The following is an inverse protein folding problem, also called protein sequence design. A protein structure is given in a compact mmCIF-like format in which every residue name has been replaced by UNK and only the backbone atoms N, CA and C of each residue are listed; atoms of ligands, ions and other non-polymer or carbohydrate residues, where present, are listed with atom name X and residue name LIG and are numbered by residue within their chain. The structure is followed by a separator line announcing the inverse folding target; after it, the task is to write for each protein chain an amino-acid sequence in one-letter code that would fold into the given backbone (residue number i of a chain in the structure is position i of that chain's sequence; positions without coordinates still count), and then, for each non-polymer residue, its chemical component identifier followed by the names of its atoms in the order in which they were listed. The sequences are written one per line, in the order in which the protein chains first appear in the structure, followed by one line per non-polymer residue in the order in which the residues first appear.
data_IF_639781918679
#
_entry.id   IF_639781918679
#
_cell.length_a   1.000
_cell.length_b   1.000
_cell.length_c   1.000
_cell.angle_alpha   90.00
_cell.angle_beta   90.00
_cell.angle_gamma   90.00
#
_symmetry.space_group_name_H-M   'P 1'
#
loop_
_entity.id
_entity.type
_entity.pdbx_description
1 polymer ?
#
# COMPACT_ATOMS: atom_id res chain seq x y z
N UNK A 1 2.21 -7.42 4.40
CA UNK A 1 3.08 -6.97 5.56
C UNK A 1 3.01 -8.63 6.11
N UNK A 2 1.83 -9.20 6.39
CA UNK A 2 2.22 -10.49 7.18
C UNK A 2 3.76 -11.62 6.82
N UNK A 3 4.15 -11.71 6.04
CA UNK A 3 4.55 -12.34 5.45
C UNK A 3 6.38 -11.87 5.89
N UNK A 4 6.38 -10.50 5.61
CA UNK A 4 7.50 -9.60 6.11
C UNK A 4 7.64 -9.83 7.88
N UNK A 5 6.48 -9.59 8.46
CA UNK A 5 6.32 -9.65 10.05
C UNK A 5 6.81 -11.55 10.37
N UNK A 6 6.04 -12.22 9.78
CA UNK A 6 6.55 -13.67 9.78
C UNK A 6 7.91 -14.59 9.49
N UNK A 7 8.40 -13.78 8.47
CA UNK A 7 10.03 -13.75 8.16
C UNK A 7 11.02 -13.13 9.04
N UNK A 8 10.60 -11.62 10.13
CA UNK A 8 11.35 -11.36 10.22
C UNK A 8 11.38 -11.63 11.82
N UNK A 9 9.87 -12.37 12.39
CA UNK A 9 10.09 -13.06 13.53
C UNK A 9 10.53 -14.43 13.80
N UNK A 10 10.61 -14.98 12.83
CA UNK A 10 11.63 -16.20 12.72
C UNK A 10 13.05 -15.99 12.15
N UNK A 11 13.42 -15.10 11.78
CA UNK A 11 15.03 -15.15 11.73
C UNK A 11 15.74 -13.80 12.39
N UNK A 12 14.77 -12.83 13.53
CA UNK A 12 14.97 -11.76 13.86
C UNK A 12 14.51 -11.69 15.22
N UNK A 13 13.39 -10.90 15.47
CA UNK A 13 12.86 -10.82 16.12
C UNK A 13 12.35 -11.61 17.30
N UNK A 14 12.61 -12.89 17.32
CA UNK A 14 12.84 -14.00 17.92
C UNK A 14 13.86 -13.73 19.32
N UNK A 15 14.95 -13.65 18.51
CA UNK A 15 15.88 -13.21 19.25
C UNK A 15 16.18 -12.19 19.98
N UNK A 16 15.86 -11.03 19.03
CA UNK A 16 16.02 -9.59 19.81
C UNK A 16 15.08 -9.67 20.84
N UNK A 17 14.12 -9.97 20.93
CA UNK A 17 12.89 -9.38 22.49
C UNK A 17 13.09 -9.87 23.64
N UNK A 18 13.92 -11.01 23.57
CA UNK A 18 14.53 -11.76 25.37
C UNK A 18 15.49 -10.44 25.39
N UNK A 19 16.16 -9.38 24.81
CA UNK A 19 17.32 -8.35 25.16
C UNK A 19 17.00 -7.17 25.40
N UNK A 20 15.57 -7.25 25.43
CA UNK A 20 15.44 -5.86 25.95
C UNK A 20 15.10 -5.50 27.28
N UNK A 21 14.88 -4.30 28.16
CA UNK A 21 14.81 -4.48 29.43
C UNK A 21 13.77 -5.04 29.74
N UNK A 22 13.09 -5.71 30.72
CA UNK A 22 11.86 -6.25 31.95
C UNK A 22 11.29 -4.75 31.91
N UNK A 23 10.86 -3.95 31.24
CA UNK A 23 9.90 -3.22 31.09
C UNK A 23 8.34 -3.29 31.34
N UNK A 24 7.89 -3.01 32.55
CA UNK A 24 6.15 -3.51 32.13
C UNK A 24 5.43 -2.60 31.33
N UNK A 25 4.32 -3.27 30.54
CA UNK A 25 3.87 -2.84 29.80
C UNK A 25 2.67 -2.02 30.56
N UNK A 26 2.06 -0.87 30.32
CA UNK A 26 0.73 -0.34 31.05
C UNK A 26 -0.47 -1.08 30.69
N UNK A 27 -1.16 -1.05 31.95
CA UNK A 27 -2.95 -1.86 31.74
C UNK A 27 -3.51 -1.90 30.86
N UNK A 28 -3.45 -0.42 30.33
CA UNK A 28 -4.52 -0.31 29.05
C UNK A 28 -4.25 -0.90 27.36
N UNK A 29 -2.48 -0.82 27.38
CA UNK A 29 -2.29 -1.68 26.67
C UNK A 29 -1.91 -2.87 26.40
N UNK A 30 -2.01 -3.75 27.75
CA UNK A 30 -2.24 -4.74 28.16
C UNK A 30 -4.06 -5.21 27.80
N UNK A 31 -4.57 -4.77 27.62
CA UNK A 31 -6.04 -4.88 27.45
C UNK A 31 -6.45 -4.37 25.53
N UNK A 32 -5.48 -3.80 25.04
CA UNK A 32 -5.60 -4.00 23.62
C UNK A 32 -5.11 -5.32 23.09
N UNK A 33 -3.81 -5.99 23.91
CA UNK A 33 -3.36 -7.19 23.58
C UNK A 33 -4.06 -8.49 23.49
N UNK A 34 -5.17 -8.20 24.43
CA UNK A 34 -6.09 -9.28 25.04
C UNK A 34 -7.30 -9.25 23.55
N UNK A 35 -7.09 -8.46 22.76
CA UNK A 35 -8.33 -8.69 21.77
C UNK A 35 -7.75 -10.15 20.78
N UNK A 36 -8.39 -11.12 20.79
CA UNK A 36 -8.30 -11.88 19.88
C UNK A 36 -8.24 -11.87 18.10
N UNK A 37 -7.68 -12.73 17.72
CA UNK A 37 -7.37 -12.32 16.39
C UNK A 37 -8.80 -12.52 15.10
N UNK A 38 -8.78 -12.29 13.88
CA UNK A 38 -10.05 -12.07 13.18
C UNK A 38 -10.18 -14.12 13.16
N UNK A 39 -9.41 -14.76 12.72
CA UNK A 39 -9.32 -16.15 13.12
C UNK A 39 -10.46 -16.67 14.19
N UNK A 40 -9.83 -16.00 15.37
CA UNK A 40 -10.32 -16.56 16.66
C UNK A 40 -11.30 -16.02 16.94
N UNK A 41 -11.57 -14.69 16.35
CA UNK A 41 -12.85 -14.32 16.27
C UNK A 41 -14.12 -14.69 15.76
N UNK A 42 -13.58 -15.65 14.66
CA UNK A 42 -14.74 -16.11 14.06
C UNK A 42 -15.05 -17.10 14.11
N UNK A 43 -14.15 -18.03 14.75
CA UNK A 43 -13.93 -19.35 15.71
C UNK A 43 -15.03 -19.50 16.88
N UNK A 44 -15.00 -18.24 17.39
CA UNK A 44 -15.60 -18.04 18.79
C UNK A 44 -16.82 -17.27 18.14
N UNK A 45 -17.00 -16.44 17.16
CA UNK A 45 -18.58 -16.20 16.61
C UNK A 45 -19.51 -17.36 16.05
N UNK A 46 -18.60 -18.10 15.37
CA UNK A 46 -19.22 -19.78 14.62
C UNK A 46 -19.48 -20.46 16.20
N UNK A 47 -18.78 -20.62 17.22
CA UNK A 47 -18.98 -21.78 17.62
C UNK A 47 -19.69 -20.91 18.89
N UNK A 48 -20.37 -20.36 19.04
CA UNK A 48 -21.41 -19.34 20.22
C UNK A 48 -22.60 -20.17 20.28
N UNK A 49 -23.21 -20.41 20.96
CA UNK A 49 -25.10 -20.25 21.17
C UNK A 49 -25.46 -18.85 21.48
N UNK A 50 -25.05 -18.17 22.10
CA UNK A 50 -25.88 -16.96 21.82
C UNK A 50 -25.46 -15.89 20.64
N UNK A 51 -26.24 -14.14 20.58
CA UNK A 51 -26.21 -13.50 19.50
C UNK A 51 -24.80 -13.33 19.53
N UNK A 52 -24.64 -13.05 17.73
CA UNK A 52 -23.63 -12.24 17.49
C UNK A 52 -22.77 -10.96 18.58
N UNK A 53 -23.62 -10.05 19.15
CA UNK A 53 -23.82 -8.96 19.42
C UNK A 53 -23.45 -9.67 21.15
N UNK A 54 -23.82 -10.13 21.72
CA UNK A 54 -23.90 -10.88 23.12
C UNK A 54 -21.55 -11.77 23.43
N UNK A 55 -21.77 -11.86 22.15
CA UNK A 55 -20.57 -12.63 22.12
C UNK A 55 -19.32 -11.64 22.03
N UNK A 56 -19.54 -10.44 21.43
CA UNK A 56 -18.71 -9.38 20.91
C UNK A 56 -18.81 -9.29 22.21
N UNK A 57 -19.92 -8.67 22.74
CA UNK A 57 -19.22 -7.97 24.11
C UNK A 57 -19.36 -8.49 25.46
N UNK A 58 -19.06 -10.24 25.27
CA UNK A 58 -18.20 -10.85 26.23
C UNK A 58 -17.01 -10.41 25.90
N UNK A 59 -16.43 -10.97 25.05
CA UNK A 59 -15.09 -10.96 24.46
C UNK A 59 -14.43 -9.16 25.01
N UNK A 60 -15.38 -8.19 25.07
CA UNK A 60 -15.21 -6.94 24.88
C UNK A 60 -14.72 -6.51 26.95
N UNK A 61 -15.54 -7.73 27.48
CA UNK A 61 -15.46 -7.48 28.73
C UNK A 61 -14.59 -8.17 29.30
N UNK A 62 -14.28 -9.42 28.77
CA UNK A 62 -13.00 -10.23 29.25
C UNK A 62 -12.12 -9.59 28.81
N UNK A 63 -11.67 -9.10 28.08
CA UNK A 63 -10.36 -8.04 27.50
C UNK A 63 -10.24 -7.29 28.50
N UNK A 64 -11.10 -6.53 28.89
CA UNK A 64 -10.87 -5.43 30.03
C UNK A 64 -10.58 -5.91 31.22
N UNK A 65 -10.68 -7.40 31.86
CA UNK A 65 -10.73 -7.98 32.53
C UNK A 65 -9.64 -8.77 33.37
N UNK A 66 -8.82 -9.22 31.63
CA UNK A 66 -7.63 -9.56 31.49
C UNK A 66 -6.71 -8.53 31.73
N UNK A 67 -6.40 -7.06 31.37
CA UNK A 67 -5.29 -6.48 31.46
C UNK A 67 -4.98 -6.04 33.01
N UNK A 68 -5.60 -6.28 33.82
CA UNK A 68 -5.08 -6.17 35.13
C UNK A 68 -4.24 -7.57 35.79
N UNK A 69 -4.35 -8.52 35.30
CA UNK A 69 -3.36 -9.80 35.35
C UNK A 69 -1.62 -9.86 34.88
N UNK A 70 -1.18 -8.93 33.71
CA UNK A 70 0.20 -9.52 33.04
C UNK A 70 1.24 -9.16 33.84
N UNK A 71 1.78 -9.99 34.46
CA UNK A 71 3.46 -9.64 34.88
C UNK A 71 4.06 -9.85 33.24
N UNK A 72 3.61 -9.47 32.25
CA UNK A 72 4.30 -9.01 30.99
C UNK A 72 5.53 -7.65 30.98
N UNK A 73 6.39 -8.31 30.15
CA UNK A 73 7.54 -6.95 29.82
C UNK A 73 7.57 -7.32 28.43
N UNK A 74 8.07 -6.26 28.38
CA UNK A 74 8.50 -6.13 26.80
C UNK A 74 9.45 -7.16 26.51
N UNK A 75 10.09 -7.76 27.48
CA UNK A 75 11.54 -8.93 26.89
C UNK A 75 10.61 -10.42 26.71
N UNK A 76 9.60 -10.20 27.26
CA UNK A 76 8.42 -11.65 27.21
C UNK A 76 7.49 -11.60 26.39
N UNK A 77 6.95 -10.35 25.80
CA UNK A 77 5.66 -11.13 24.68
C UNK A 77 5.50 -11.85 23.66
N UNK A 78 4.48 -12.37 23.49
CA UNK A 78 5.04 -13.69 22.73
C UNK A 78 4.46 -13.15 20.92
N UNK A 79 4.93 -13.63 19.66
CA UNK A 79 4.81 -12.97 18.70
C UNK A 79 3.30 -12.74 18.06
N UNK A 80 2.26 -12.91 18.60
CA UNK A 80 0.96 -13.09 18.40
C UNK A 80 0.03 -11.48 19.27
N UNK A 81 1.25 -11.44 19.93
CA UNK A 81 0.91 -10.15 21.50
C UNK A 81 0.97 -8.61 20.41
N UNK A 82 -0.36 -8.28 20.33
CA UNK A 82 -0.27 -6.71 19.61
C UNK A 82 0.36 -5.93 19.87
N UNK A 83 0.97 -5.93 20.70
CA UNK A 83 2.31 -4.86 21.62
C UNK A 83 3.12 -4.93 20.60
N UNK A 84 3.83 -6.41 21.02
CA UNK A 84 4.84 -6.66 19.61
C UNK A 84 4.86 -6.72 18.36
N UNK A 85 3.33 -6.83 18.21
CA UNK A 85 3.43 -7.09 16.53
C UNK A 85 3.57 -5.56 16.04
N UNK A 86 2.49 -4.75 16.64
CA UNK A 86 2.82 -3.35 16.22
C UNK A 86 4.12 -2.31 16.56
N UNK A 87 4.79 -2.79 17.76
CA UNK A 87 5.80 -2.16 17.94
C UNK A 87 6.94 -2.96 16.65
N UNK A 88 6.97 -4.08 16.10
CA UNK A 88 7.53 -4.69 15.03
C UNK A 88 7.38 -4.44 14.17
N UNK A 89 5.85 -4.32 13.52
CA UNK A 89 5.65 -3.73 12.19
C UNK A 89 5.91 -2.18 12.02
N UNK A 90 5.79 -0.82 13.20
CA UNK A 90 5.58 -0.01 13.23
C UNK A 90 7.92 0.45 12.62
N UNK A 91 8.57 -0.49 13.48
CA UNK A 91 9.97 -0.23 13.40
C UNK A 91 10.07 -0.47 11.81
N UNK A 92 9.65 -2.03 11.23
CA UNK A 92 9.67 -2.41 9.78
C UNK A 92 9.29 -1.62 9.16
N UNK A 93 8.11 -1.00 9.16
CA UNK A 93 7.91 -0.05 8.23
C UNK A 93 8.41 1.29 8.19
N UNK A 94 8.78 1.55 9.08
CA UNK A 94 9.76 2.80 9.32
C UNK A 94 11.37 2.62 8.93
N UNK A 95 11.89 1.20 8.93
CA UNK A 95 13.39 1.00 9.02
C UNK A 95 13.09 0.73 6.96
N UNK A 96 11.98 0.07 6.70
CA UNK A 96 11.65 -0.11 4.98
C UNK A 96 11.13 1.18 4.45
N UNK A 97 10.78 2.07 5.04
CA UNK A 97 10.77 3.55 4.55
C UNK A 97 12.26 4.26 4.20
N UNK A 98 12.85 3.95 4.98
CA UNK A 98 14.09 4.81 5.18
C UNK A 98 14.72 4.29 4.01
N UNK A 99 15.12 2.67 4.00
CA UNK A 99 15.71 1.97 2.96
C UNK A 99 15.20 2.41 1.86
N UNK A 100 13.58 2.18 1.29
CA UNK A 100 13.51 2.94 -0.06
C UNK A 100 13.65 4.22 -0.21
N UNK A 101 13.38 5.08 0.50
CA UNK A 101 13.66 6.66 0.52
C UNK A 101 14.97 6.68 0.06
N UNK A 102 16.08 6.31 0.98
CA UNK A 102 17.26 6.80 0.62
C UNK A 102 17.88 6.03 -0.75
N UNK A 103 17.70 4.93 -0.59
CA UNK A 103 18.25 3.86 -1.88
C UNK A 103 17.59 4.66 -3.32
N UNK A 104 16.54 4.74 -3.59
CA UNK A 104 15.72 5.24 -4.74
C UNK A 104 16.38 6.66 -4.91
N UNK A 105 15.79 7.58 -4.23
CA UNK A 105 16.07 8.77 -4.16
C UNK A 105 17.97 9.22 -4.68
N UNK A 106 18.40 8.09 -3.35
CA UNK A 106 20.21 8.21 -3.99
C UNK A 106 20.25 7.79 -4.98
N UNK A 107 19.86 6.44 -5.70
CA UNK A 107 20.36 6.40 -7.33
C UNK A 107 19.75 7.23 -7.85
N UNK A 108 18.51 7.74 -8.17
CA UNK A 108 18.04 8.58 -8.94
C UNK A 108 19.02 10.42 -9.17
N UNK A 109 19.10 10.95 -8.10
CA UNK A 109 20.01 11.38 -7.37
C UNK A 109 21.55 11.69 -7.93
N UNK A 110 21.88 10.38 -7.91
CA UNK A 110 23.31 10.14 -8.54
C UNK A 110 23.91 9.94 -10.01
N UNK A 111 22.54 9.32 -10.72
CA UNK A 111 22.40 8.34 -12.04
C UNK A 111 21.28 8.82 -12.83
N UNK A 112 20.53 9.58 -12.57
CA UNK A 112 19.47 10.59 -13.12
C UNK A 112 19.21 11.94 -13.05
N UNK A 113 19.70 12.61 -12.27
CA UNK A 113 19.04 13.99 -12.06
C UNK A 113 20.66 14.85 -12.58
N UNK A 114 19.96 15.62 -13.25
CA UNK A 114 21.14 16.82 -13.67
C UNK A 114 21.03 17.75 -12.46
N UNK A 115 22.35 17.93 -12.22
CA UNK A 115 22.87 18.61 -11.32
C UNK A 115 22.89 20.26 -11.98
N UNK A 116 22.99 20.67 -13.40
CA UNK A 116 22.73 21.90 -13.67
C UNK A 116 21.09 22.70 -12.95
N UNK A 117 20.56 21.69 -12.95
CA UNK A 117 19.20 21.99 -12.03
C UNK A 117 19.10 23.33 -10.90
N UNK A 118 20.21 22.89 -10.12
CA UNK A 118 20.80 23.54 -9.03
C UNK A 118 20.96 25.11 -9.13
N UNK A 119 20.99 25.70 -10.66
CA UNK A 119 21.58 26.59 -10.75
C UNK A 119 20.45 27.95 -11.33
N UNK A 120 19.22 26.80 -11.22
CA UNK A 120 18.15 27.61 -11.72
C UNK A 120 17.50 28.53 -10.34
N UNK A 121 16.83 29.57 -11.09
CA UNK A 121 16.52 31.10 -10.12
C UNK A 121 15.77 30.54 -8.67
N UNK A 122 15.25 29.71 -8.92
CA UNK A 122 14.13 29.27 -7.70
C UNK A 122 14.65 27.91 -7.24
N UNK A 123 15.61 27.69 -7.49
CA UNK A 123 16.54 26.50 -6.55
C UNK A 123 16.87 27.16 -5.40
N UNK A 124 16.56 26.23 -4.33
CA UNK A 124 16.94 27.06 -2.87
C UNK A 124 18.55 26.49 -2.70
N UNK A 125 19.23 27.41 -1.37
CA UNK A 125 20.07 27.41 -1.10
C UNK A 125 19.82 25.78 -0.05
N UNK A 126 21.29 25.27 -0.28
CA UNK A 126 20.66 23.93 0.33
C UNK A 126 19.54 23.13 0.51
N UNK A 127 18.91 22.94 -0.76
CA UNK A 127 17.59 22.31 -0.58
C UNK A 127 17.55 21.18 -0.86
N UNK A 128 18.42 20.15 -0.84
CA UNK A 128 18.87 18.66 -0.61
C UNK A 128 18.43 18.60 0.78
N UNK A 129 19.25 18.76 1.53
CA UNK A 129 19.36 19.06 2.92
C UNK A 129 17.93 18.99 3.48
N UNK A 130 17.49 20.44 2.82
CA UNK A 130 15.58 20.72 3.50
C UNK A 130 15.13 19.82 3.31
N UNK A 131 14.92 19.26 2.09
CA UNK A 131 13.99 17.83 1.37
C UNK A 131 13.83 16.29 2.21
N UNK A 132 15.97 16.25 2.36
CA UNK A 132 15.53 15.20 4.07
C UNK A 132 15.15 15.39 4.96
N UNK A 133 15.87 16.68 5.40
CA UNK A 133 15.14 17.14 6.82
C UNK A 133 13.34 16.92 6.72
N UNK A 134 12.87 17.28 5.98
CA UNK A 134 11.37 17.43 6.23
C UNK A 134 10.92 15.63 5.92
N UNK A 135 11.24 15.38 4.88
CA UNK A 135 11.24 13.83 4.92
C UNK A 135 11.24 12.84 5.88
N UNK A 136 12.28 13.24 6.76
CA UNK A 136 12.62 12.50 8.04
C UNK A 136 11.80 12.89 9.45
N UNK A 137 11.13 13.83 9.20
CA UNK A 137 10.15 14.29 10.11
C UNK A 137 8.69 14.34 9.78
N UNK A 138 8.85 13.66 8.22
CA UNK A 138 7.37 13.27 7.84
C UNK A 138 6.74 11.92 8.09
N UNK A 139 8.35 10.89 7.51
CA UNK A 139 7.96 9.77 7.73
C UNK A 139 7.47 8.87 9.01
N UNK A 140 7.62 9.11 10.24
CA UNK A 140 7.45 8.82 11.50
C UNK A 140 5.71 8.85 11.51
N UNK A 141 5.04 10.29 11.56
CA UNK A 141 3.86 9.97 11.38
C UNK A 141 3.31 9.36 10.12
N UNK A 142 3.63 9.13 8.67
CA UNK A 142 3.08 8.41 8.22
C UNK A 142 3.04 6.96 8.54
N UNK A 143 4.47 6.57 8.95
CA UNK A 143 4.10 5.09 9.68
C UNK A 143 3.20 4.95 10.60
N UNK A 144 2.88 5.76 11.85
CA UNK A 144 2.21 5.26 12.82
C UNK A 144 1.22 5.41 12.34
N UNK A 145 0.43 6.40 11.34
CA UNK A 145 -0.66 6.03 10.77
C UNK A 145 -1.07 5.42 9.80
N UNK A 146 -0.15 4.70 9.22
CA UNK A 146 -0.03 3.69 8.90
C UNK A 146 -0.72 1.92 9.01
N UNK A 147 0.10 1.88 10.43
CA UNK A 147 0.13 0.39 11.58
C UNK A 147 -1.46 0.40 11.02
N UNK A 148 -2.50 0.94 11.44
CA UNK A 148 -3.50 -0.08 11.26
C UNK A 148 -3.54 -0.83 10.09
N UNK A 149 -3.39 -0.36 9.12
CA UNK A 149 -3.58 -1.05 7.50
C UNK A 149 -2.70 -2.51 7.87
N UNK A 150 -1.26 -2.48 8.21
CA UNK A 150 -0.59 -3.69 8.66
C UNK A 150 -0.99 -4.15 9.72
N UNK A 151 -1.12 -3.77 10.78
CA UNK A 151 -1.42 -4.68 11.77
C UNK A 151 -3.25 -5.44 11.41
N UNK A 152 -4.03 -4.77 10.35
CA UNK A 152 -5.06 -5.61 9.63
C UNK A 152 -4.87 -6.42 8.49
N UNK A 153 -3.99 -6.75 8.11
CA UNK A 153 -2.79 -7.38 7.01
C UNK A 153 -2.37 -8.67 7.55
N UNK A 154 -1.48 -8.35 8.84
CA UNK A 154 -1.35 -9.35 10.01
C UNK A 154 -2.26 -10.28 10.75
N UNK A 155 -3.29 -9.35 10.45
CA UNK A 155 -4.65 -9.91 11.32
C UNK A 155 -5.52 -10.98 10.60
N UNK A 156 -4.84 -10.84 9.23
CA UNK A 156 -5.52 -11.92 8.10
C UNK A 156 -6.86 -10.96 7.75
N UNK A 157 -6.58 -9.66 8.01
CA UNK A 157 -8.38 -8.56 7.25
C UNK A 157 -8.61 -8.23 5.99
N UNK A 158 -6.83 -8.44 5.29
CA UNK A 158 -6.67 -8.04 3.89
C UNK A 158 -7.11 -9.46 2.92
N UNK A 159 -7.47 -9.12 1.68
CA UNK A 159 -7.60 -10.10 1.20
C UNK A 159 -5.93 -10.93 0.31
N UNK A 160 -5.09 -10.64 1.30
CA UNK A 160 -3.96 -10.76 0.17
C UNK A 160 -3.95 -12.49 0.53
N UNK A 161 -3.08 -13.37 -0.92
CA UNK A 161 -3.10 -14.28 -0.95
C UNK A 161 -1.72 -14.76 -1.11
N UNK A 162 -1.65 -16.02 -0.84
CA UNK A 162 0.15 -16.87 -1.33
C UNK A 162 0.35 -17.16 -2.15
N UNK A 163 -0.41 -18.35 -2.92
CA UNK A 163 -0.83 -19.21 -4.28
C UNK A 163 -1.49 -18.66 -4.98
N UNK A 164 -0.29 -18.25 -5.98
CA UNK A 164 -0.93 -17.67 -7.99
C UNK A 164 -2.14 -18.51 -8.27
N UNK A 165 -2.57 -19.59 -7.92
CA UNK A 165 -3.68 -20.49 -8.58
C UNK A 165 -4.41 -20.59 -7.29
N UNK A 166 -6.12 -20.49 -7.54
CA UNK A 166 -6.77 -20.64 -6.37
C UNK A 166 -6.97 -21.88 -6.21
N UNK A 167 -6.95 -22.67 -6.68
CA UNK A 167 -6.75 -24.06 -6.27
C UNK A 167 -5.78 -24.61 -4.84
N UNK A 168 -4.56 -24.33 -5.24
CA UNK A 168 -3.84 -24.24 -4.67
C UNK A 168 -3.85 -23.35 -3.07
N UNK A 169 -4.29 -22.05 -3.40
CA UNK A 169 -4.61 -21.41 -2.16
C UNK A 169 -5.88 -22.24 -1.11
N UNK A 170 -6.90 -22.89 -1.92
CA UNK A 170 -8.08 -23.32 -1.28
C UNK A 170 -7.59 -24.67 -0.59
N UNK A 171 -6.45 -25.36 -0.85
CA UNK A 171 -6.11 -26.83 -0.68
C UNK A 171 -4.99 -26.23 0.25
N UNK A 172 -4.09 -25.44 1.19
CA UNK A 172 -3.28 -24.98 2.04
C UNK A 172 -4.21 -24.87 2.69
N UNK A 173 -5.83 -23.76 2.44
CA UNK A 173 -6.67 -23.46 3.32
C UNK A 173 -7.40 -24.57 3.96
N UNK A 174 -7.87 -25.93 3.40
CA UNK A 174 -8.29 -27.22 3.89
C UNK A 174 -7.10 -27.84 5.03
N UNK A 175 -5.64 -27.63 4.35
CA UNK A 175 -4.90 -28.57 4.91
C UNK A 175 -5.14 -28.10 6.69
N UNK A 176 -4.55 -26.52 6.92
CA UNK A 176 -4.95 -25.89 7.68
C UNK A 176 -6.01 -26.44 8.79
N UNK A 177 -7.34 -26.22 8.40
CA UNK A 177 -8.44 -26.16 8.40
C UNK A 177 -8.92 -27.98 9.42
N UNK A 178 -7.77 -29.21 9.03
CA UNK A 178 -7.89 -30.31 9.38
C UNK A 178 -6.64 -30.30 10.41
N UNK A 179 -5.24 -29.89 10.16
CA UNK A 179 -4.83 -29.30 11.26
C UNK A 179 -5.31 -28.97 12.28
N UNK A 180 -6.33 -27.88 12.46
CA UNK A 180 -7.00 -27.14 13.59
C UNK A 180 -8.09 -28.21 14.16
N UNK A 181 -8.64 -29.17 13.48
CA UNK A 181 -9.47 -29.93 14.22
C UNK A 181 -8.97 -31.33 15.20
N UNK A 182 -7.50 -31.24 14.72
CA UNK A 182 -6.58 -32.25 14.83
C UNK A 182 -6.10 -32.27 16.44
N UNK A 183 -5.91 -30.93 17.35
CA UNK A 183 -5.92 -30.21 18.70
C UNK A 183 -6.79 -30.63 19.39
N UNK A 184 -7.84 -31.12 18.99
CA UNK A 184 -9.03 -32.01 20.14
C UNK A 184 -8.74 -32.84 20.49
N UNK A 185 -7.67 -33.74 21.34
CA UNK A 185 -7.21 -34.71 21.55
C UNK A 185 -7.89 -34.98 23.63
N UNK A 186 -9.36 -35.76 23.63
CA UNK A 186 -9.40 -36.26 25.17
C UNK A 186 -7.81 -37.09 25.11
N UNK A 187 -7.77 -37.52 26.62
CA UNK A 187 -6.86 -38.20 27.10
C UNK A 187 -6.63 -39.94 26.19
N UNK A 188 -5.54 -40.03 25.46
CA UNK A 188 -5.74 -41.52 25.56
C UNK A 188 -4.57 -42.33 26.40
N UNK A 189 -5.82 -43.41 26.61
CA UNK A 189 -5.45 -43.89 27.70
C UNK A 189 -4.84 -45.55 27.18
N UNK A 190 -3.41 -45.89 27.34
CA UNK A 190 -2.53 -47.15 27.51
C UNK A 190 -2.24 -47.83 25.60
N UNK A 191 -0.66 -47.57 26.13
CA UNK A 191 0.61 -47.73 24.87
C UNK A 191 0.62 -48.99 24.14
N UNK A 192 -0.44 -50.12 25.08
CA UNK A 192 0.00 -51.16 24.97
C UNK A 192 -0.72 -51.67 23.95
N UNK A 193 -2.27 -51.36 23.47
CA UNK A 193 -3.17 -51.94 22.43
C UNK A 193 -3.05 -51.32 20.98
N UNK A 194 -2.15 -50.38 20.72
CA UNK A 194 -1.64 -49.47 19.39
C UNK A 194 -0.59 -50.62 19.02
N UNK A 195 0.29 -51.19 19.59
CA UNK A 195 1.54 -51.96 19.39
C UNK A 195 0.90 -53.55 18.91
N UNK A 196 -0.13 -54.36 18.78
CA UNK A 196 -0.79 -55.29 18.60
C UNK A 196 -1.05 -55.11 17.06
N UNK A 197 -1.91 -54.11 17.07
CA UNK A 197 -3.28 -53.99 15.76
C UNK A 197 -1.79 -53.41 14.25
N UNK A 198 -0.89 -52.80 14.57
CA UNK A 198 -0.17 -52.48 13.51
C UNK A 198 1.17 -53.80 12.71
N UNK A 199 1.03 -54.98 14.02
CA UNK A 199 2.10 -55.98 13.75
C UNK A 199 0.98 -56.97 12.90
N UNK A 200 -0.12 -56.79 12.09
CA UNK A 200 -0.99 -57.51 11.65
C UNK A 200 -1.49 -57.20 10.55
N UNK A 201 -1.85 -57.30 9.24
CA UNK A 201 -2.44 -57.36 8.18
C UNK A 201 -2.37 -56.10 7.05
N UNK A 202 -2.78 -56.36 5.42
CA UNK A 202 -2.51 -55.52 4.41
C UNK A 202 -3.30 -53.94 4.81
N UNK A 203 -2.92 -53.70 6.18
CA UNK A 203 -4.07 -52.22 6.54
C UNK A 203 -3.09 -51.37 5.80
N UNK A 204 -1.54 -51.70 5.62
CA UNK A 204 -0.87 -50.16 5.87
C UNK A 204 -0.87 -49.83 4.16
N UNK A 205 -0.93 -50.79 2.99
CA UNK A 205 -1.47 -50.84 2.07
C UNK A 205 -2.40 -50.04 1.46
N UNK A 206 -3.89 -50.52 2.25
CA UNK A 206 -5.58 -50.26 2.43
C UNK A 206 -5.23 -48.53 2.63
N UNK A 207 -4.59 -48.66 4.03
CA UNK A 207 -4.45 -47.26 4.16
C UNK A 207 -3.72 -46.09 3.94
N UNK A 208 -2.99 -46.34 2.81
CA UNK A 208 -2.24 -45.61 1.42
C UNK A 208 -2.94 -44.98 0.75
N UNK A 209 -4.12 -46.37 0.52
CA UNK A 209 -4.84 -46.10 -0.80
C UNK A 209 -5.80 -45.33 -0.72
N UNK A 210 -6.59 -46.25 0.82
CA UNK A 210 -7.70 -44.80 1.47
C UNK A 210 -7.38 -43.04 1.84
N UNK A 211 -5.95 -42.86 1.84
CA UNK A 211 -5.41 -42.05 2.15
C UNK A 211 -4.96 -40.81 1.00
N UNK A 212 -4.88 -41.44 -0.49
CA UNK A 212 -4.58 -41.47 -1.67
C UNK A 212 -6.29 -41.37 -2.03
N UNK A 213 -7.24 -41.59 -1.73
CA UNK A 213 -8.06 -41.47 -2.17
C UNK A 213 -9.02 -40.27 -1.67
N UNK A 214 -8.61 -40.00 -0.21
CA UNK A 214 -9.25 -38.91 0.76
C UNK A 214 -8.73 -37.74 -0.14
N UNK A 215 -7.18 -37.62 -0.02
CA UNK A 215 -5.84 -36.40 -1.42
C UNK A 215 -6.92 -36.34 -2.64
N UNK A 216 -7.23 -36.83 -3.33
CA UNK A 216 -7.91 -37.08 -4.62
C UNK A 216 -9.43 -36.08 -4.64
N UNK A 217 -9.95 -36.88 -3.39
CA UNK A 217 -11.46 -36.24 -3.50
C UNK A 217 -11.39 -34.68 -2.62
N UNK A 218 -10.17 -34.38 -1.74
CA UNK A 218 -10.17 -33.05 -1.18
C UNK A 218 -9.69 -32.26 -3.03
N UNK A 219 -8.62 -33.05 -3.52
CA UNK A 219 -8.42 -32.26 -4.45
C UNK A 219 -9.21 -31.79 -5.66
N UNK A 220 -10.21 -32.63 -6.27
CA UNK A 220 -11.39 -32.10 -6.77
C UNK A 220 -12.29 -31.50 -6.68
N UNK A 221 -13.01 -31.36 -5.16
CA UNK A 221 -13.73 -30.65 -4.15
C UNK A 221 -12.97 -29.09 -4.40
N UNK A 222 -11.58 -28.84 -3.89
CA UNK A 222 -10.67 -27.62 -4.23
C UNK A 222 -10.71 -27.28 -5.98
N UNK A 223 -10.65 -28.31 -6.88
CA UNK A 223 -10.82 -27.91 -8.18
C UNK A 223 -12.23 -27.29 -8.17
N UNK A 224 -12.99 -28.09 -8.00
CA UNK A 224 -14.39 -27.18 -8.45
C UNK A 224 -14.84 -26.14 -7.94
N UNK A 225 -14.29 -25.89 -6.15
CA UNK A 225 -14.57 -24.55 -5.79
C UNK A 225 -13.61 -23.60 -6.15
N UNK A 226 -12.48 -23.68 -6.99
CA UNK A 226 -11.60 -23.33 -8.07
C UNK A 226 -12.44 -22.50 -8.79
N UNK A 227 -13.13 -23.70 -9.35
CA UNK A 227 -13.70 -23.16 -11.03
C UNK A 227 -15.13 -22.72 -10.92
N UNK A 228 -15.64 -22.81 -9.68
CA UNK A 228 -16.41 -21.63 -9.24
C UNK A 228 -16.44 -20.18 -8.70
N UNK A 229 -15.33 -20.33 -8.35
CA UNK A 229 -15.39 -19.11 -8.14
C UNK A 229 -14.72 -18.49 -8.97
N UNK A 230 -13.54 -18.73 -9.71
CA UNK A 230 -13.00 -18.28 -11.43
C UNK A 230 -14.42 -17.98 -12.33
N UNK A 231 -15.48 -18.38 -12.33
CA UNK A 231 -16.58 -18.58 -13.27
C UNK A 231 -17.38 -17.28 -12.64
N UNK A 232 -17.82 -17.24 -11.06
CA UNK A 232 -18.28 -15.57 -10.44
C UNK A 232 -17.96 -14.72 -10.70
N UNK A 233 -16.54 -14.22 -10.60
CA UNK A 233 -15.17 -13.13 -11.35
C UNK A 233 -15.26 -13.03 -12.39
N UNK A 234 -15.63 -14.01 -13.52
CA UNK A 234 -16.03 -13.53 -14.92
C UNK A 234 -17.17 -13.09 -15.25
N UNK A 235 -18.48 -13.90 -14.48
CA UNK A 235 -19.92 -13.18 -15.13
C UNK A 235 -19.95 -11.68 -14.73
N UNK A 236 -18.65 -11.46 -13.51
CA UNK A 236 -19.19 -9.56 -13.58
C UNK A 236 -18.63 -9.02 -15.03
N UNK A 237 -18.59 -9.03 -15.95
CA UNK A 237 -18.22 -9.37 -17.53
C UNK A 237 -19.32 -9.72 -18.19
N UNK A 238 -20.21 -9.85 -17.98
CA UNK A 238 -21.48 -10.59 -18.26
C UNK A 238 -21.49 -11.46 -19.77
N UNK A 239 -21.48 -11.00 -20.77
CA UNK A 239 -21.52 -11.57 -22.37
C UNK A 239 -19.76 -11.74 -22.52
N UNK A 240 -18.93 -11.36 -21.92
CA UNK A 240 -17.67 -11.62 -22.34
C UNK A 240 -17.04 -12.43 -21.05
N UNK A 241 -17.80 -13.15 -19.88
CA UNK A 241 -17.29 -14.32 -19.46
C UNK A 241 -17.04 -15.14 -19.55
N UNK A 242 -17.29 -15.95 -20.71
CA UNK A 242 -16.66 -16.86 -21.15
C UNK A 242 -15.42 -16.54 -21.42
N UNK A 243 -15.30 -15.49 -22.34
CA UNK A 243 -13.23 -14.69 -22.70
C UNK A 243 -12.38 -14.23 -21.78
N UNK A 244 -13.19 -14.25 -20.63
CA UNK A 244 -12.26 -13.16 -19.32
C UNK A 244 -11.79 -14.80 -18.15
N UNK A 245 -12.58 -15.84 -18.21
CA UNK A 245 -12.62 -16.75 -17.26
C UNK A 245 -11.36 -17.21 -17.46
N UNK A 246 -10.41 -17.40 -18.21
CA UNK A 246 -9.55 -18.13 -18.09
C UNK A 246 -8.39 -16.61 -17.62
N UNK A 247 -9.00 -15.70 -17.30
CA UNK A 247 -7.74 -14.56 -17.17
C UNK A 247 -8.41 -14.52 -15.84
N UNK A 248 -9.16 -15.00 -14.84
CA UNK A 248 -9.91 -14.57 -13.78
C UNK A 248 -8.78 -15.88 -12.54
N UNK A 249 -7.86 -16.72 -12.95
CA UNK A 249 -7.10 -17.55 -12.06
C UNK A 249 -5.67 -17.00 -12.96
N UNK A 250 -4.74 -17.55 -11.82
CA UNK A 250 -3.33 -17.52 -12.05
C UNK A 250 -2.49 -16.16 -12.69
N UNK A 251 -1.62 -16.47 -13.35
CA UNK A 251 -0.93 -15.75 -13.84
C UNK A 251 -1.87 -14.22 -14.60
N UNK A 252 -3.12 -15.27 -15.06
CA UNK A 252 -4.05 -14.14 -15.45
C UNK A 252 -4.70 -13.01 -14.86
N UNK A 253 -5.09 -13.42 -13.92
CA UNK A 253 -5.51 -12.82 -12.92
C UNK A 253 -5.01 -11.87 -12.41
N UNK A 254 -2.98 -12.39 -11.73
CA UNK A 254 -2.20 -10.91 -11.30
C UNK A 254 -2.30 -10.22 -12.52
N UNK A 255 -2.30 -10.12 -13.57
CA UNK A 255 -2.36 -9.47 -15.15
C UNK A 255 -3.20 -8.29 -14.09
N UNK A 256 -4.40 -8.95 -14.36
CA UNK A 256 -5.80 -8.15 -13.89
C UNK A 256 -6.06 -7.22 -13.09
N UNK A 257 -5.02 -7.72 -11.72
CA UNK A 257 -4.93 -7.47 -10.32
C UNK A 257 -4.32 -6.13 -10.38
N UNK A 258 -2.97 -5.90 -11.60
CA UNK A 258 -2.09 -4.90 -11.61
C UNK A 258 -2.67 -3.90 -12.20
N UNK A 259 -3.21 -4.42 -13.62
CA UNK A 259 -3.70 -3.14 -14.31
C UNK A 259 -4.60 -2.62 -12.74
N UNK A 260 -5.82 -3.00 -12.59
CA UNK A 260 -6.72 -2.77 -11.76
C UNK A 260 -6.33 -2.23 -10.45
N UNK A 261 -5.23 -2.24 -9.58
CA UNK A 261 -4.41 -1.60 -8.98
C UNK A 261 -4.06 -0.24 -9.47
N UNK A 262 -3.19 -0.03 -10.55
CA UNK A 262 -3.12 1.24 -11.14
C UNK A 262 -3.25 2.15 -11.35
N UNK A 263 -4.99 1.34 -12.07
CA UNK A 263 -6.12 2.53 -12.24
C UNK A 263 -6.82 2.80 -11.27
N UNK A 264 -7.17 2.33 -9.91
CA UNK A 264 -7.75 2.30 -8.44
C UNK A 264 -6.58 3.46 -7.79
N UNK A 265 -5.33 3.25 -7.70
CA UNK A 265 -4.44 3.83 -6.83
C UNK A 265 -4.49 5.27 -7.77
N UNK A 266 -4.02 5.53 -9.10
CA UNK A 266 -4.32 6.69 -9.80
C UNK A 266 -5.84 7.68 -9.38
N UNK A 267 -7.03 6.88 -9.54
CA UNK A 267 -8.16 7.37 -9.32
C UNK A 267 -8.05 8.22 -7.62
N UNK A 268 -7.71 7.85 -6.83
CA UNK A 268 -7.77 7.34 -5.44
C UNK A 268 -6.81 9.06 -5.31
N UNK A 269 -5.61 8.94 -6.01
CA UNK A 269 -4.50 9.57 -5.13
C UNK A 269 -5.26 11.25 -6.25
N UNK A 270 -5.38 10.99 -7.48
CA UNK A 270 -5.99 11.90 -8.16
C UNK A 270 -6.88 13.03 -7.23
N UNK A 271 -8.16 12.39 -6.73
CA UNK A 271 -8.83 12.83 -5.43
C UNK A 271 -8.79 13.98 -4.58
N UNK A 272 -7.43 13.09 -4.30
CA UNK A 272 -6.52 13.00 -2.86
C UNK A 272 -6.01 14.59 -3.00
N UNK A 273 -4.97 14.53 -3.59
CA UNK A 273 -4.00 15.35 -4.21
C UNK A 273 -4.94 16.54 -4.73
N UNK A 274 -5.69 16.47 -5.72
CA UNK A 274 -6.77 17.41 -5.80
C UNK A 274 -7.35 18.46 -4.73
N UNK A 275 -7.96 17.66 -4.11
CA UNK A 275 -8.47 18.42 -2.67
C UNK A 275 -7.58 18.75 -1.38
N UNK A 276 -5.89 18.11 -1.96
CA UNK A 276 -4.70 18.99 -1.04
C UNK A 276 -4.89 20.27 -1.29
N UNK A 277 -4.97 20.48 -2.90
CA UNK A 277 -4.99 21.86 -3.23
C UNK A 277 -6.43 22.27 -2.98
N UNK A 278 -6.79 22.42 -2.69
CA UNK A 278 -8.04 22.88 -1.70
C UNK A 278 -7.65 23.81 -1.20
N UNK A 279 -8.19 25.25 -1.17
CA UNK A 279 -7.54 26.71 -0.02
C UNK A 279 -7.56 26.26 1.32
N UNK A 280 -8.41 25.36 2.12
CA UNK A 280 -8.26 24.89 3.22
C UNK A 280 -7.37 24.53 3.69
N UNK A 281 -7.40 23.28 2.56
CA UNK A 281 -6.36 22.04 2.98
C UNK A 281 -4.48 22.27 2.70
N UNK A 282 -4.45 22.98 1.43
CA UNK A 282 -3.53 23.40 0.50
C UNK A 282 -1.99 24.14 1.93
N UNK A 283 -2.92 25.03 2.43
CA UNK A 283 -1.83 25.89 3.29
C UNK A 283 -0.95 24.99 4.21
N UNK A 284 -1.94 24.15 4.96
CA UNK A 284 -1.45 23.19 6.13
C UNK A 284 -0.09 22.23 5.58
N UNK A 285 -0.98 21.44 4.31
CA UNK A 285 -0.54 20.05 4.30
C UNK A 285 0.10 20.23 2.71
N UNK A 286 0.17 20.97 2.21
CA UNK A 286 0.87 20.50 0.60
C UNK A 286 1.63 21.83 0.35
N UNK A 287 1.54 22.83 0.60
CA UNK A 287 2.12 23.63 0.35
C UNK A 287 3.42 23.78 1.11
N UNK A 288 3.65 22.96 1.73
CA UNK A 288 5.25 22.58 2.47
C UNK A 288 6.00 21.69 1.14
N UNK A 289 5.45 20.61 0.34
CA UNK A 289 5.63 20.14 -0.83
C UNK A 289 5.90 21.43 -2.26
N UNK A 290 4.94 22.00 -2.27
CA UNK A 290 5.34 22.99 -3.49
C UNK A 290 6.01 23.66 -3.32
N UNK A 291 7.09 23.87 -2.19
CA UNK A 291 8.19 24.71 -2.08
C UNK A 291 9.25 24.37 -2.62
N UNK A 292 9.16 23.70 -3.48
CA UNK A 292 10.12 22.83 -4.21
C UNK A 292 9.74 22.96 -5.40
N UNK A 293 10.03 24.15 -5.86
CA UNK A 293 9.51 24.70 -7.49
C UNK A 293 10.20 23.65 -8.59
N UNK A 294 11.50 23.80 -8.21
CA UNK A 294 12.44 23.05 -8.86
C UNK A 294 12.83 21.58 -8.33
N UNK A 295 11.94 20.42 -8.76
CA UNK A 295 12.59 19.34 -7.02
C UNK A 295 13.70 18.76 -7.13
N UNK A 296 14.08 17.80 -6.22
CA UNK A 296 15.08 16.98 -6.86
C UNK A 296 14.38 15.51 -6.21
N UNK A 297 15.14 14.42 -6.60
CA UNK A 297 14.18 12.79 -6.40
C UNK A 297 14.32 13.03 -4.79
N UNK A 298 15.05 13.68 -3.82
CA UNK A 298 14.47 13.97 -2.36
C UNK A 298 13.20 14.44 -1.80
N UNK A 299 13.26 15.53 -3.20
CA UNK A 299 11.39 16.10 -2.66
C UNK A 299 10.48 15.23 -3.03
N UNK A 300 10.84 13.85 -3.03
CA UNK A 300 9.49 13.20 -3.41
C UNK A 300 8.58 12.73 -2.15
N UNK A 301 9.10 12.47 -0.75
CA UNK A 301 8.62 13.11 0.89
C UNK A 301 8.84 13.70 1.40
N UNK A 302 9.40 14.91 0.73
CA UNK A 302 9.46 16.29 1.59
C UNK A 302 7.93 16.73 1.81
N UNK A 303 7.31 16.11 1.96
CA UNK A 303 5.75 16.87 2.21
C UNK A 303 5.30 16.55 3.94
N UNK A 304 3.69 17.39 4.22
CA UNK A 304 3.58 17.06 5.60
C UNK A 304 2.87 15.60 5.76
N UNK A 305 3.47 14.75 7.14
CA UNK A 305 2.97 13.58 7.29
C UNK A 305 1.32 13.61 6.72
N UNK A 306 0.47 13.90 7.18
CA UNK A 306 -1.27 13.56 6.97
C UNK A 306 -0.97 13.84 5.41
N UNK A 307 -0.16 14.60 4.42
CA UNK A 307 -0.13 14.91 3.21
C UNK A 307 -0.02 13.56 2.58
N UNK A 308 1.69 13.41 3.25
CA UNK A 308 1.93 11.49 2.23
C UNK A 308 1.07 10.62 2.60
N UNK A 309 0.67 10.66 3.96
CA UNK A 309 -0.44 9.36 4.05
C UNK A 309 -2.04 9.30 3.75
N UNK A 310 -2.14 10.30 2.82
CA UNK A 310 -3.67 10.65 2.71
C UNK A 310 -3.12 10.19 1.16
N UNK A 311 -2.47 10.95 0.92
CA UNK A 311 -1.80 10.14 -0.45
C UNK A 311 -1.78 8.51 -0.66
N UNK A 312 -1.19 7.81 0.32
CA UNK A 312 -1.02 6.34 0.14
C UNK A 312 -2.28 5.50 0.81
N UNK A 313 -3.37 5.93 1.29
CA UNK A 313 -4.63 5.20 1.84
C UNK A 313 -5.06 4.68 0.24
N UNK A 314 -5.07 4.69 -0.87
CA UNK A 314 -5.80 4.03 -1.25
C UNK A 314 -4.60 2.80 -1.68
N UNK A 315 -3.31 3.04 -1.84
CA UNK A 315 -2.62 2.02 -2.01
C UNK A 315 -2.67 0.63 -0.57
N UNK A 316 -2.86 0.87 0.70
CA UNK A 316 -3.27 0.18 1.54
C UNK A 316 -5.17 -0.47 1.26
N UNK A 317 -5.88 -0.04 0.92
CA UNK A 317 -7.13 0.01 1.01
C UNK A 317 -7.28 -1.00 -0.19
N UNK A 318 -7.03 -0.65 -1.19
CA UNK A 318 -6.75 -1.94 -2.38
C UNK A 318 -6.82 -3.29 -1.83
N UNK A 319 -6.31 -3.98 -1.01
CA UNK A 319 -5.62 -5.50 -0.62
C UNK A 319 -7.39 -5.03 -0.09
N UNK A 320 -7.86 -4.95 0.93
CA UNK A 320 -9.26 -5.24 1.37
C UNK A 320 -10.26 -5.51 0.53
N UNK A 321 -10.72 -4.76 -0.45
CA UNK A 321 -11.55 -4.37 -1.65
C UNK A 321 -11.04 -5.78 -2.16
N UNK A 322 -9.44 -5.72 -2.95
CA UNK A 322 -9.55 -6.97 -4.25
C UNK A 322 -8.82 -8.12 -3.85
N UNK A 323 -9.07 -9.13 -3.89
CA UNK A 323 -8.09 -10.10 -3.71
C UNK A 323 -6.37 -9.92 -4.58
N UNK A 324 -5.36 -9.70 -3.90
CA UNK A 324 -4.22 -9.47 -4.34
C UNK A 324 -2.92 -10.71 -3.96
N UNK A 325 -2.27 -10.99 -4.96
CA UNK A 325 -1.13 -11.72 -4.54
C UNK A 325 -0.23 -11.24 -3.22
N UNK A 326 0.43 -11.85 -2.68
CA UNK A 326 1.19 -10.61 -1.68
C UNK A 326 2.35 -10.33 -2.15
N UNK A 327 3.54 -10.91 -2.82
CA UNK A 327 4.85 -10.60 -3.35
C UNK A 327 3.96 -9.39 -4.76
N UNK A 328 3.17 -9.75 -5.59
CA UNK A 328 2.47 -8.53 -6.42
C UNK A 328 1.96 -7.57 -5.33
N UNK A 329 2.01 -7.56 -4.47
CA UNK A 329 1.36 -6.32 -3.54
C UNK A 329 2.55 -5.70 -3.04
N UNK A 330 3.95 -6.65 -2.62
CA UNK A 330 5.03 -5.81 -2.48
C UNK A 330 5.77 -5.21 -3.04
N UNK A 331 5.67 -5.95 -4.40
CA UNK A 331 6.48 -5.40 -5.51
C UNK A 331 5.68 -3.91 -6.45
N UNK A 332 4.56 -3.86 -6.16
CA UNK A 332 3.83 -2.50 -6.68
C UNK A 332 3.67 -1.53 -5.36
N UNK A 333 3.79 -1.97 -4.28
CA UNK A 333 4.39 -0.79 -2.71
C UNK A 333 5.93 -0.55 -3.16
N UNK A 334 6.68 -1.22 -4.02
CA UNK A 334 8.18 -0.69 -3.88
C UNK A 334 8.03 -0.13 -5.24
N UNK A 335 7.08 -0.29 -6.68
CA UNK A 335 6.87 0.43 -7.51
C UNK A 335 6.42 1.59 -7.22
N UNK A 336 5.51 2.07 -6.73
CA UNK A 336 5.15 3.17 -5.95
C UNK A 336 5.77 4.09 -5.66
N UNK A 337 6.65 4.12 -4.81
CA UNK A 337 7.80 4.85 -4.43
C UNK A 337 8.61 5.13 -4.93
N UNK A 338 9.53 3.87 -5.74
CA UNK A 338 10.41 3.97 -7.18
C UNK A 338 9.64 5.81 -7.75
N UNK A 339 8.62 5.30 -8.65
CA UNK A 339 7.71 6.00 -9.40
C UNK A 339 7.25 7.83 -8.91
N UNK A 340 7.31 7.68 -7.47
CA UNK A 340 7.40 8.74 -6.98
C UNK A 340 9.00 9.29 -6.55
N UNK A 341 9.38 8.83 -6.96
CA UNK A 341 11.11 9.59 -6.63
C UNK A 341 11.52 9.64 -8.22
N UNK A 342 11.10 8.82 -9.00
CA UNK A 342 11.18 9.10 -10.72
C UNK A 342 9.86 10.78 -11.02
N UNK A 343 8.97 11.04 -10.71
CA UNK A 343 8.53 11.63 -11.40
C UNK A 343 8.94 13.37 -10.74
N UNK A 344 10.04 13.33 -9.81
CA UNK A 344 10.40 14.76 -9.28
C UNK A 344 11.92 14.56 -9.58
N UNK A 345 12.56 13.76 -10.26
CA UNK A 345 13.94 13.58 -10.98
C UNK A 345 14.14 14.84 -11.86
N UNK A 346 13.18 15.43 -12.44
CA UNK A 346 13.46 16.90 -13.60
C UNK A 346 13.70 16.12 -14.82
N UNK A 347 13.89 14.77 -15.20
CA UNK A 347 14.56 14.28 -16.23
C UNK A 347 13.48 13.56 -17.43
N UNK A 348 12.98 14.25 -17.85
CA UNK A 348 11.71 14.43 -19.10
C UNK A 348 11.90 13.57 -20.01
N UNK A 349 12.29 12.00 -19.63
CA UNK A 349 12.15 11.07 -20.47
C UNK A 349 11.07 10.32 -21.57
N UNK A 350 10.43 11.08 -21.30
CA UNK A 350 8.71 10.52 -21.25
C UNK A 350 7.74 11.30 -21.69
N UNK A 351 7.63 11.08 -23.58
CA UNK A 351 6.78 12.52 -23.89
C UNK A 351 5.20 11.81 -24.13
N UNK A 352 5.19 10.47 -23.95
CA UNK A 352 4.08 9.67 -23.89
C UNK A 352 2.53 11.21 -23.29
N UNK A 353 1.97 11.09 -23.56
CA UNK A 353 0.56 12.01 -23.51
C UNK A 353 -0.70 11.55 -22.52
N UNK A 354 -0.40 10.21 -22.09
CA UNK A 354 -1.17 9.06 -21.49
C UNK A 354 -0.56 9.13 -19.89
N UNK A 355 0.91 9.17 -20.20
CA UNK A 355 1.79 8.63 -18.64
C UNK A 355 1.62 10.54 -18.20
N UNK A 356 1.67 10.26 -16.69
CA UNK A 356 2.04 11.09 -15.77
C UNK A 356 3.77 11.09 -15.33
N UNK A 357 4.37 11.66 -16.11
CA UNK A 357 6.11 11.86 -16.46
C UNK A 357 6.59 12.84 -15.73
N UNK A 358 7.42 13.19 -15.11
CA UNK A 358 8.32 14.15 -14.51
C UNK A 358 8.19 15.50 -15.15
N UNK A 359 7.65 15.40 -16.72
CA UNK A 359 7.73 16.71 -17.32
C UNK A 359 5.75 17.21 -16.77
N UNK A 360 5.06 16.55 -16.28
CA UNK A 360 3.69 16.65 -16.14
C UNK A 360 3.81 17.03 -14.59
N UNK A 361 4.38 16.36 -14.30
CA UNK A 361 5.03 17.13 -12.91
C UNK A 361 5.51 18.13 -12.07
N UNK A 362 6.81 18.48 -12.75
CA UNK A 362 7.42 19.72 -12.51
C UNK A 362 6.49 20.95 -13.38
N UNK A 363 5.34 20.64 -14.39
CA UNK A 363 4.48 22.11 -14.95
C UNK A 363 3.63 21.84 -13.61
N UNK A 364 3.26 20.24 -12.62
CA UNK A 364 2.58 21.07 -11.14
C UNK A 364 3.03 21.48 -10.47
N UNK A 365 4.63 21.29 -9.94
CA UNK A 365 5.21 21.68 -9.30
C UNK A 365 5.40 23.44 -9.54
N UNK A 366 5.32 24.13 -10.63
CA UNK A 366 5.60 25.38 -11.30
C UNK A 366 3.92 26.05 -11.47
N UNK A 367 2.95 25.32 -11.73
CA UNK A 367 1.79 26.08 -11.59
C UNK A 367 0.25 25.71 -10.47
N UNK A 368 0.72 24.78 -9.77
CA UNK A 368 0.00 24.18 -8.81
C UNK A 368 -1.70 23.37 -8.88
N UNK A 369 -2.14 24.06 -9.59
CA UNK A 369 -3.17 23.98 -10.38
C UNK A 369 -3.57 22.58 -11.58
N UNK A 370 -2.69 22.19 -11.79
CA UNK A 370 -2.76 21.18 -13.07
C UNK A 370 -1.73 19.65 -12.68
N UNK A 371 -2.51 18.53 -13.15
CA UNK A 371 -1.73 17.30 -13.45
C UNK A 371 -1.52 16.91 -12.07
N UNK A 372 -2.42 16.67 -11.41
CA UNK A 372 -2.89 16.03 -9.92
C UNK A 372 -2.31 14.47 -10.08
N UNK A 373 -2.96 13.63 -11.53
CA UNK A 373 -2.77 12.40 -11.81
C UNK A 373 -1.62 11.54 -10.85
N UNK A 374 -1.34 10.20 -10.82
CA UNK A 374 0.23 9.70 -10.08
C UNK A 374 0.59 9.08 -11.45
N UNK A 375 0.46 8.26 -12.02
CA UNK A 375 0.86 7.60 -13.27
C UNK A 375 0.58 8.12 -14.50
N UNK A 376 -1.06 8.31 -14.23
CA UNK A 376 -1.70 8.42 -15.86
C UNK A 376 -2.41 9.48 -16.06
N UNK A 377 -2.54 10.56 -17.11
CA UNK A 377 -3.16 11.50 -17.53
C UNK A 377 -4.41 11.54 -17.06
N UNK A 378 -5.24 10.45 -17.19
CA UNK A 378 -6.65 10.30 -17.85
C UNK A 378 -7.69 10.72 -16.69
N UNK A 379 -7.57 11.28 -15.06
CA UNK A 379 -8.26 11.49 -14.77
C UNK A 379 -7.87 13.14 -14.46
N UNK A 380 -6.83 13.48 -15.05
CA UNK A 380 -6.81 15.07 -15.51
C UNK A 380 -7.57 15.62 -16.54
N UNK A 381 -7.42 14.52 -17.48
CA UNK A 381 -8.34 14.92 -18.87
C UNK A 381 -9.92 14.95 -18.25
N UNK A 382 -10.30 14.03 -17.46
CA UNK A 382 -11.38 13.74 -17.19
C UNK A 382 -11.81 14.83 -16.46
N UNK A 383 -11.30 15.49 -15.39
CA UNK A 383 -11.37 16.08 -14.22
C UNK A 383 -11.00 17.85 -14.82
N UNK A 384 -10.41 17.46 -16.16
CA UNK A 384 -10.60 19.52 -16.23
C UNK A 384 -9.16 20.52 -16.24
N UNK A 385 -7.88 19.60 -15.20
CA UNK A 385 -6.90 19.82 -14.97
C UNK A 385 -5.48 19.37 -16.04
N UNK A 386 -5.75 18.67 -16.89
CA UNK A 386 -4.57 18.27 -17.63
C UNK A 386 -3.97 19.51 -18.33
N UNK A 387 -2.77 19.68 -17.85
CA UNK A 387 -2.39 20.70 -18.85
C UNK A 387 -0.63 20.23 -19.31
N UNK A 388 -0.94 19.98 -20.83
CA UNK A 388 0.57 20.00 -22.01
C UNK A 388 1.90 20.10 -21.36
N UNK A 389 3.30 19.34 -21.26
CA UNK A 389 4.29 19.80 -20.75
C UNK A 389 4.79 20.66 -22.42
N UNK A 390 5.84 21.58 -22.15
CA UNK A 390 5.96 22.35 -23.40
C UNK A 390 7.13 21.45 -23.88
N UNK A 391 7.47 21.63 -25.46
CA UNK A 391 8.55 20.86 -26.11
C UNK A 391 9.32 21.46 -25.57
N UNK A 392 9.59 22.83 -25.29
CA UNK A 392 11.02 23.35 -24.72
C UNK A 392 11.37 22.22 -23.27
N UNK A 393 10.56 21.89 -22.61
CA UNK A 393 11.05 21.09 -21.68
C UNK A 393 11.37 19.44 -22.08
N UNK A 394 10.75 19.10 -23.44
CA UNK A 394 11.61 17.40 -23.47
C UNK A 394 13.03 18.12 -24.45
N UNK A 395 13.50 19.26 -24.65
CA UNK A 395 14.98 19.29 -25.31
C UNK A 395 16.02 19.80 -23.76
N UNK A 396 16.35 18.95 -23.79
CA UNK A 396 17.39 19.13 -22.49
C UNK A 396 18.54 20.66 -22.65
N UNK A 397 18.81 20.95 -24.08
CA UNK A 397 19.45 21.79 -24.23
C UNK A 397 18.79 23.39 -23.84
N UNK A 398 17.38 23.47 -24.30
CA UNK A 398 16.55 24.36 -24.13
C UNK A 398 15.96 24.26 -22.57
N UNK A 399 15.79 23.26 -22.01
CA UNK A 399 15.66 22.96 -20.84
C UNK A 399 16.58 23.92 -19.57
N UNK A 400 17.63 23.67 -20.59
CA UNK A 400 18.71 24.11 -19.23
C UNK A 400 19.21 25.44 -19.37
N UNK A 401 18.83 26.13 -20.54
CA UNK A 401 18.88 27.77 -21.04
C UNK A 401 18.65 28.62 -19.73
N UNK A 402 19.58 29.65 -19.24
CA UNK A 402 19.44 30.80 -18.68
C UNK A 402 17.89 31.37 -19.47
N UNK A 403 17.56 31.88 -20.66
CA UNK A 403 16.30 32.04 -20.94
C UNK A 403 14.98 31.82 -20.08
N UNK A 404 15.09 30.06 -20.26
CA UNK A 404 14.48 28.92 -20.24
C UNK A 404 13.50 29.66 -19.05
N UNK A 405 14.80 29.37 -18.02
CA UNK A 405 15.12 29.39 -16.56
C UNK A 405 13.82 30.87 -16.00
N UNK A 406 14.73 31.93 -16.65
CA UNK A 406 14.37 33.61 -16.02
C UNK A 406 12.92 33.56 -16.63
N UNK A 407 12.47 32.98 -17.62
CA UNK A 407 10.86 32.85 -18.49
C UNK A 407 10.36 32.16 -16.96
N UNK A 408 10.64 31.03 -16.69
CA UNK A 408 9.52 30.01 -16.21
C UNK A 408 9.94 30.67 -14.65
N UNK A 409 10.74 31.19 -13.87
CA UNK A 409 10.91 32.29 -12.41
C UNK A 409 9.53 33.32 -12.81
N UNK A 410 9.55 33.77 -13.61
CA UNK A 410 8.67 34.88 -14.43
C UNK A 410 7.48 34.59 -14.02
N UNK A 411 6.98 32.92 -14.51
CA UNK A 411 6.11 32.60 -14.67
C UNK A 411 5.08 32.26 -13.35
N UNK A 412 5.83 31.48 -12.55
CA UNK A 412 6.05 31.21 -10.99
C UNK A 412 5.51 32.05 -10.25
N UNK A 413 6.01 33.75 -10.69
CA UNK A 413 5.93 34.79 -10.01
C UNK A 413 4.53 35.50 -10.35
N UNK A 414 3.87 34.92 -11.84
CA UNK A 414 2.56 35.26 -11.55
C UNK A 414 1.40 34.89 -11.21
N UNK A 415 1.88 33.93 -10.46
CA UNK A 415 0.63 32.76 -9.54
C UNK A 415 0.74 33.28 -8.08
N UNK A 416 -0.61 33.35 -7.55
CA UNK A 416 -0.28 33.21 -5.72
C UNK A 416 -0.17 32.25 -5.67
N UNK A 417 0.24 32.33 -4.12
CA UNK A 417 0.01 31.17 -3.33
C UNK A 417 -0.87 30.28 -3.69
N UNK A 418 -1.83 30.27 -4.47
CA UNK A 418 -2.59 29.48 -4.45
C UNK A 418 -2.96 28.81 -5.78
N UNK A 419 -1.62 29.23 -6.65
CA UNK A 419 -2.21 28.87 -8.52
C UNK A 419 -3.12 29.82 -9.06
N UNK A 420 -3.58 30.86 -8.37
CA UNK A 420 -3.85 31.86 -9.15
C UNK A 420 -3.42 32.56 -9.53
N UNK A 421 -3.45 33.35 -11.37
CA UNK A 421 -2.86 34.41 -11.82
C UNK A 421 -2.95 35.76 -10.97
N UNK A 422 -2.10 36.20 -10.72
CA UNK A 422 -1.85 37.61 -10.01
C UNK A 422 -2.60 38.53 -11.19
N UNK A 423 -2.09 38.38 -12.30
CA UNK A 423 -3.26 39.53 -13.51
C UNK A 423 -4.13 38.23 -14.23
N UNK A 424 -5.19 38.45 -13.90
CA UNK A 424 -6.08 37.54 -14.28
C UNK A 424 -6.82 38.02 -16.00
N UNK A 425 -6.27 39.00 -16.29
CA UNK A 425 -6.07 39.47 -17.60
C UNK A 425 -5.07 38.32 -18.56
N UNK A 426 -4.06 38.32 -18.68
CA UNK A 426 -3.57 37.39 -19.47
C UNK A 426 -4.01 35.88 -19.69
N UNK A 427 -4.62 35.81 -20.36
CA UNK A 427 -5.35 34.64 -21.24
C UNK A 427 -4.53 33.71 -21.57
N UNK A 428 -2.62 33.42 -21.95
CA UNK A 428 -2.14 32.79 -22.27
C UNK A 428 -1.78 31.28 -20.45
N UNK A 429 -2.33 32.22 -19.37
CA UNK A 429 -2.21 31.49 -18.38
C UNK A 429 -3.61 30.51 -17.63
N UNK A 430 -4.84 31.10 -18.70
CA UNK A 430 -5.61 30.02 -18.46
C UNK A 430 -6.19 28.91 -19.04
N UNK A 431 -6.70 27.65 -18.36
CA UNK A 431 -7.07 26.18 -18.73
C UNK A 431 -7.44 26.47 -20.66
N UNK A 432 -7.01 25.83 -21.49
CA UNK A 432 -7.92 25.48 -22.76
C UNK A 432 -9.56 25.38 -22.39
N UNK A 433 -10.21 25.01 -21.63
CA UNK A 433 -11.72 24.45 -21.25
C UNK A 433 -12.61 25.64 -21.27
N UNK A 434 -11.84 26.96 -20.47
CA UNK A 434 -11.92 28.31 -20.16
C UNK A 434 -12.00 29.16 -21.12
N UNK A 435 -10.80 28.87 -22.20
CA UNK A 435 -10.88 30.14 -23.27
C UNK A 435 -11.74 29.70 -24.24
N UNK A 436 -12.17 28.62 -24.19
CA UNK A 436 -13.56 28.27 -24.92
C UNK A 436 -15.08 29.13 -24.61
N UNK A 437 -15.18 29.08 -23.13
CA UNK A 437 -16.27 29.79 -22.71
C UNK A 437 -16.02 31.43 -22.92
N UNK A 438 -15.10 32.06 -22.93
CA UNK A 438 -15.03 33.47 -22.97
C UNK A 438 -15.25 34.02 -24.50
N UNK A 439 -14.58 32.84 -26.02
CA UNK A 439 -14.74 32.83 -27.21
C UNK A 439 -16.28 32.62 -27.16
N UNK A 440 -17.50 32.03 -26.66
CA UNK A 440 -18.80 31.80 -27.29
C UNK A 440 -20.15 33.01 -26.08
N UNK A 441 -19.43 34.25 -25.60
CA UNK A 441 -19.55 35.33 -24.98
C UNK A 441 -19.70 36.19 -26.09
N UNK A 442 -18.70 36.56 -26.82
CA UNK A 442 -18.40 37.39 -27.49
C UNK A 442 -19.16 37.59 -29.68
N UNK A 443 -20.17 36.81 -29.38
CA UNK A 443 -21.20 36.61 -30.93
C UNK A 443 -22.16 36.79 -30.28
#
# INVERSE_FOLDING_TARGET
MDFVLEQTDEHLLNALYPRFPAIPIPDLVAGIAAIPSWSDLQAQLASSSSSPLETISSIISNVVSSSTASGQTLANLPPDNIVRQVLSLLTLTYMGALFMYFTFSTLSYYFVFDKAHQKHPKYLKNQVKLEIQMSMKALPGIAIMTMPWFLGEARGWSRLYKHIYLRDSILAATEAAKGASATFNPPASSIQETFAAVMSSNTGFNATVAAAEAAAASLAAAQATADATIAARAAYFGPLAPLVAPLMDGWGYVAVTVITFLLFTDFGIYWIHRWLHHPILYKRLHKPHHKWIVPTPFSSHAFHFMDGYSQSVPYHLFVYLVPMHQFVYLGMFTFVNLWSVMIHDGEYLVSNPAINSAAHHSVHHLYFNYNYGQYFTLWDRVGGSYRKPSEEQYNSKVRMDQTTWKKQAKEVDAFDEFGKPTDASDESMKPKHQLKKTATKAL
#
